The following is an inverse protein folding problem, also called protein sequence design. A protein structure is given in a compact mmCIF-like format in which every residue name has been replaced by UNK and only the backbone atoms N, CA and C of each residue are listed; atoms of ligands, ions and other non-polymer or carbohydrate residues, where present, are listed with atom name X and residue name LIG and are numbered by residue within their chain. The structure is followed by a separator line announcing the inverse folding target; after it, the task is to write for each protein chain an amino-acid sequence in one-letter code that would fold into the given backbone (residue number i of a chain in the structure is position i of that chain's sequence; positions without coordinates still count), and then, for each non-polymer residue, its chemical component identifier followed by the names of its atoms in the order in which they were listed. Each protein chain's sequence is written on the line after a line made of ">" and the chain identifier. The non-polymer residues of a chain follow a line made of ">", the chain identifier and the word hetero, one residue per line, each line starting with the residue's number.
data_IF_243988059667
#
_entry.id   IF_243988059667
#
_cell.length_a   1.000
_cell.length_b   1.000
_cell.length_c   1.000
_cell.angle_alpha   90.00
_cell.angle_beta   90.00
_cell.angle_gamma   90.00
#
_symmetry.space_group_name_H-M   'P 1'
#
loop_
_entity.id
_entity.type
_entity.pdbx_description
1 polymer ?
#
# COMPACT_ATOMS: atom_id res chain seq x y z
N UNK A 1 -12.24 6.89 -4.24
CA UNK A 1 -11.51 5.78 -4.14
C UNK A 1 -11.40 5.51 -2.34
N UNK A 2 -11.32 4.83 -1.69
CA UNK A 2 -11.41 4.47 -0.62
C UNK A 2 -10.01 4.91 0.61
N UNK A 3 -8.89 5.18 0.00
CA UNK A 3 -7.86 5.68 0.78
C UNK A 3 -8.15 7.49 0.57
N UNK A 4 -8.57 7.55 1.93
CA UNK A 4 -8.39 9.28 1.95
C UNK A 4 -7.38 9.66 3.16
N UNK A 5 -6.69 10.58 3.02
CA UNK A 5 -5.82 11.15 4.20
C UNK A 5 -5.93 12.47 4.41
N UNK A 6 -5.58 12.96 5.54
CA UNK A 6 -6.05 14.44 6.01
C UNK A 6 -4.73 14.90 7.21
N UNK A 7 -4.48 15.99 7.82
CA UNK A 7 -3.92 16.34 8.25
C UNK A 7 -3.41 15.85 9.52
N UNK A 8 -4.26 14.62 10.12
CA UNK A 8 -3.46 13.60 10.87
C UNK A 8 -2.90 12.72 10.47
N UNK A 9 -2.93 12.25 9.23
CA UNK A 9 -2.41 10.97 8.90
C UNK A 9 -0.90 11.31 8.23
N UNK A 10 0.07 11.44 8.81
CA UNK A 10 1.51 11.18 8.79
C UNK A 10 2.47 10.41 7.92
N UNK A 11 1.37 9.07 8.10
CA UNK A 11 1.91 7.96 7.00
C UNK A 11 1.49 8.04 5.40
N UNK A 12 0.53 8.88 5.33
CA UNK A 12 -0.01 9.25 3.86
C UNK A 12 -0.18 8.22 3.41
N UNK A 13 -2.10 7.65 4.07
CA UNK A 13 -2.32 6.31 3.32
C UNK A 13 -2.55 6.17 2.25
N UNK A 14 -2.91 6.35 1.16
CA UNK A 14 -3.20 6.99 -0.31
C UNK A 14 -3.00 6.29 -1.18
N UNK A 15 -2.39 5.38 -1.48
CA UNK A 15 -1.94 4.24 -2.40
C UNK A 15 -3.29 2.94 -2.32
N UNK A 16 -4.19 2.79 -3.02
CA UNK A 16 -5.08 1.73 -2.03
C UNK A 16 -4.12 0.49 -3.49
N UNK A 17 -4.03 -0.31 -2.16
CA UNK A 17 -3.33 -1.73 -3.22
C UNK A 17 -3.89 -2.84 -2.98
N UNK A 18 -3.85 -4.04 -3.98
CA UNK A 18 -4.10 -5.44 -3.60
C UNK A 18 -2.75 -5.85 -3.46
N UNK A 19 -2.93 -6.46 -2.37
CA UNK A 19 -1.29 -7.16 -1.71
C UNK A 19 -0.91 -8.23 -1.99
N UNK A 20 -0.08 -8.77 -1.75
CA UNK A 20 0.48 -10.15 -2.28
C UNK A 20 1.49 -10.89 -1.54
N UNK A 21 1.74 -11.45 -1.07
CA UNK A 21 2.15 -12.52 -0.27
C UNK A 21 3.65 -12.36 -0.42
N UNK A 22 4.35 -12.02 -2.10
CA UNK A 22 5.17 -11.12 -2.08
C UNK A 22 6.10 -10.36 -1.36
N UNK A 23 4.77 -9.21 -1.31
CA UNK A 23 4.52 -7.78 -1.13
C UNK A 23 4.58 -7.91 0.62
N UNK A 24 4.03 -8.72 1.43
CA UNK A 24 3.77 -9.03 2.56
C UNK A 24 4.93 -9.71 3.55
N UNK A 25 5.95 -10.24 2.84
CA UNK A 25 6.92 -11.17 3.14
C UNK A 25 7.82 -9.95 3.25
N UNK A 26 8.20 -8.92 1.64
CA UNK A 26 9.19 -7.91 1.85
C UNK A 26 8.60 -6.85 2.73
N UNK A 27 7.57 -6.40 3.12
CA UNK A 27 6.86 -5.53 3.75
C UNK A 27 7.74 -5.73 5.50
N UNK A 28 7.21 -6.85 5.73
CA UNK A 28 7.90 -7.46 7.29
C UNK A 28 9.17 -7.25 7.51
N UNK A 29 10.00 -7.54 6.35
CA UNK A 29 11.61 -7.36 6.67
C UNK A 29 12.53 -6.13 6.32
N UNK A 30 11.12 -5.33 6.07
CA UNK A 30 11.37 -3.60 6.07
C UNK A 30 10.71 -3.02 7.67
N UNK A 31 10.34 -3.82 8.40
CA UNK A 31 9.84 -3.57 9.67
C UNK A 31 8.53 -2.70 9.51
N UNK A 32 7.71 -3.31 8.59
CA UNK A 32 6.24 -3.02 8.20
C UNK A 32 5.44 -4.28 7.99
N UNK A 33 5.31 -4.60 9.16
CA UNK A 33 4.79 -6.55 9.17
C UNK A 33 2.86 -6.03 8.98
N UNK A 34 2.42 -6.02 7.80
CA UNK A 34 1.24 -5.80 8.32
C UNK A 34 0.40 -7.63 7.80
N UNK A 35 0.75 -8.67 8.23
CA UNK A 35 0.64 -10.23 7.93
C UNK A 35 0.59 -10.47 9.33
N UNK A 36 0.86 -10.01 10.47
CA UNK A 36 0.92 -10.67 11.62
C UNK A 36 -0.42 -9.96 12.12
N UNK A 37 -1.77 -10.44 12.55
CA UNK A 37 -2.58 -10.28 13.37
C UNK A 37 -2.28 -9.21 14.61
N UNK A 38 -3.14 -8.37 14.83
CA UNK A 38 -2.63 -6.87 16.23
C UNK A 38 -4.16 -7.18 16.55
N UNK A 39 -5.16 -8.26 17.55
CA UNK A 39 -5.95 -7.94 18.12
C UNK A 39 -6.22 -6.87 19.21
N UNK A 40 -5.19 -6.49 19.90
CA UNK A 40 -4.99 -5.47 20.73
C UNK A 40 -5.50 -4.11 19.74
N UNK A 41 -5.10 -4.06 18.19
CA UNK A 41 -5.60 -3.12 17.44
C UNK A 41 -6.47 -3.36 16.68
N UNK A 42 -7.07 -4.37 16.84
CA UNK A 42 -8.35 -4.99 16.05
C UNK A 42 -7.51 -5.09 14.83
N UNK A 43 -6.65 -5.21 14.31
CA UNK A 43 -6.22 -5.68 13.07
C UNK A 43 -5.58 -7.61 12.78
N UNK A 44 -7.02 -7.74 11.40
CA UNK A 44 -6.69 -9.11 11.71
C UNK A 44 -5.42 -10.04 10.81
N UNK A 45 -4.66 -8.80 10.54
CA UNK A 45 -3.86 -8.88 9.93
C UNK A 45 -4.00 -9.20 8.23
N UNK A 46 -2.87 -8.86 6.89
CA UNK A 46 -3.79 -8.65 5.55
C UNK A 46 -3.19 -10.15 5.37
N UNK A 47 -3.78 -11.08 3.99
CA UNK A 47 -3.24 -11.86 2.75
C UNK A 47 -3.49 -11.40 1.69
N UNK A 48 -2.55 -12.09 1.25
CA UNK A 48 -2.94 -12.24 -0.49
C UNK A 48 -4.04 -11.90 -1.26
N UNK A 49 -4.48 -10.83 -2.12
CA UNK A 49 -5.49 -10.49 -2.31
C UNK A 49 -6.67 -9.15 -1.28
N UNK A 50 -6.28 -8.98 -0.68
CA UNK A 50 -7.04 -7.62 0.29
C UNK A 50 -6.53 -6.68 -0.02
N UNK A 51 -7.48 -5.78 -0.21
CA UNK A 51 -7.12 -4.09 -0.47
C UNK A 51 -6.90 -3.27 0.60
N UNK A 52 -5.79 -2.49 0.41
CA UNK A 52 -5.46 -2.15 1.84
C UNK A 52 -4.51 -0.28 1.83
N UNK A 53 -5.00 0.43 2.51
CA UNK A 53 -4.74 1.58 1.75
C UNK A 53 -2.91 1.43 2.81
N UNK A 54 -1.88 1.55 1.72
CA UNK A 54 -0.41 1.87 2.01
C UNK A 54 0.15 3.46 1.80
N UNK A 55 0.81 3.52 3.07
CA UNK A 55 1.73 5.11 3.35
C UNK A 55 2.05 5.35 2.11
N UNK A 56 2.22 6.19 1.18
CA UNK A 56 2.73 6.30 -0.07
C UNK A 56 4.30 5.73 -0.32
N UNK A 57 5.57 6.21 0.73
CA UNK A 57 6.40 5.96 0.88
C UNK A 57 6.83 4.63 0.99
N UNK A 58 5.92 3.30 1.65
CA UNK A 58 6.13 2.03 1.66
C UNK A 58 5.57 1.23 0.32
N UNK A 59 4.80 1.99 -0.08
CA UNK A 59 4.53 1.61 -1.40
C UNK A 59 5.99 1.60 -2.76
N UNK A 60 6.47 3.09 -2.94
CA UNK A 60 7.46 3.78 -3.28
C UNK A 60 8.84 2.87 -2.79
N UNK A 61 9.10 1.99 -1.58
CA UNK A 61 10.03 1.38 -1.55
C UNK A 61 10.08 0.00 -1.91
N UNK A 62 8.54 -0.36 -1.30
CA UNK A 62 8.56 -1.72 -2.82
C UNK A 62 8.65 -1.86 -4.15
N UNK A 63 8.54 -0.54 -4.74
CA UNK A 63 8.07 -0.29 -6.13
C UNK A 63 10.10 -0.44 -6.34
N UNK A 64 11.07 0.34 -5.79
CA UNK A 64 12.27 0.15 -6.21
C UNK A 64 12.87 -1.03 -5.67
N UNK A 65 12.39 -1.79 -4.57
CA UNK A 65 12.76 -3.05 -4.56
C UNK A 65 12.08 -3.88 -5.71
N UNK A 66 11.02 -3.69 -6.12
CA UNK A 66 10.85 -4.91 -7.34
C UNK A 66 9.69 -6.17 -6.43
N UNK A 67 9.08 -5.10 -5.54
CA UNK A 67 8.08 -5.99 -4.49
C UNK A 67 7.31 -5.11 -4.71
N UNK A 68 6.68 -4.08 -5.42
CA UNK A 68 5.22 -3.12 -5.35
C UNK A 68 3.77 -4.11 -5.85
N UNK A 69 2.93 -3.96 -4.36
CA UNK A 69 1.69 -4.79 -4.59
C UNK A 69 1.10 -3.68 -6.05
N UNK A 70 -0.15 -4.77 -6.45
CA UNK A 70 -0.60 -4.15 -7.57
C UNK A 70 -1.65 -2.43 -7.16
N UNK A 71 -1.75 -2.07 -8.35
CA UNK A 71 -2.97 -0.56 -7.00
C UNK A 71 -3.91 -0.80 -8.08
N UNK A 72 -5.22 -0.09 -6.83
CA UNK A 72 -6.44 0.05 -7.71
C UNK A 72 -6.43 1.55 -7.79
N UNK A 73 -6.58 2.18 -9.24
CA UNK A 73 -6.51 3.63 -9.62
C UNK A 73 -7.57 4.19 -8.88
N UNK A 74 -8.44 3.99 -9.31
CA UNK A 74 -10.19 4.24 -8.82
C UNK A 74 -10.43 4.76 -7.49
N UNK A 75 -9.19 3.50 -6.84
CA UNK A 75 -9.44 3.74 -5.09
C UNK A 75 -7.89 4.51 -4.45
N UNK A 76 -7.08 4.88 -5.03
CA UNK A 76 -6.62 5.76 -4.76
C UNK A 76 -6.11 7.57 -4.87
N UNK A 77 -5.79 8.04 -4.00
CA UNK A 77 -5.96 9.25 -4.18
C UNK A 77 -4.97 10.30 -4.82
N UNK A 78 -5.36 11.38 -5.10
CA UNK A 78 -4.83 11.78 -6.54
C UNK A 78 -2.78 12.55 -5.92
N UNK A 79 -2.87 12.40 -4.34
CA UNK A 79 -2.05 13.02 -3.65
C UNK A 79 -0.51 11.99 -3.47
N UNK A 80 -0.86 10.54 -4.24
CA UNK A 80 0.02 9.48 -4.10
C UNK A 80 0.85 10.36 -5.72
N UNK A 81 0.83 11.19 -6.41
CA UNK A 81 1.53 11.64 -7.64
C UNK A 81 2.50 13.00 -6.63
N UNK A 82 2.79 13.06 -5.45
CA UNK A 82 3.96 13.41 -5.04
C UNK A 82 4.67 12.04 -4.70
N UNK A 83 4.96 11.45 -4.49
CA UNK A 83 5.21 10.39 -3.88
C UNK A 83 6.13 9.16 -4.94
N UNK A 84 4.96 9.37 -6.14
CA UNK A 84 4.97 8.13 -7.24
C UNK A 84 4.49 8.45 -8.51
N UNK A 85 5.28 8.06 -9.74
CA UNK A 85 5.23 9.03 -11.07
C UNK A 85 3.57 7.93 -11.61
N UNK A 86 2.84 8.42 -12.28
CA UNK A 86 1.20 8.18 -12.63
C UNK A 86 1.59 7.06 -13.63
N UNK A 87 3.01 6.94 -13.96
CA UNK A 87 2.97 6.32 -15.45
C UNK A 87 3.46 4.47 -14.67
N UNK A 88 4.12 4.88 -13.18
CA UNK A 88 4.19 3.72 -12.61
C UNK A 88 3.19 3.08 -11.85
N UNK A 89 2.23 3.98 -11.25
CA UNK A 89 0.77 3.30 -11.25
C UNK A 89 0.31 2.85 -11.59
N UNK A 90 0.44 2.92 -13.07
CA UNK A 90 -0.47 2.47 -14.47
C UNK A 90 -0.23 1.30 -14.21
N UNK A 91 1.80 1.41 -14.58
CA UNK A 91 1.87 -0.06 -15.25
C UNK A 91 1.76 -1.24 -14.10
N UNK A 92 1.52 -0.87 -12.28
CA UNK A 92 0.85 -1.41 -11.52
C UNK A 92 -0.88 -1.58 -11.51
N UNK A 93 -1.80 -1.15 -12.07
CA UNK A 93 -2.66 -1.06 -12.10
C UNK A 93 -3.32 -2.30 -11.95
N UNK A 94 -4.25 -2.99 -10.78
CA UNK A 94 -5.05 -4.21 -10.61
C UNK A 94 -5.95 -4.06 -11.96
N UNK A 95 -6.11 -4.99 -12.64
CA UNK A 95 -7.07 -5.58 -13.37
C UNK A 95 -8.49 -5.66 -12.64
#
# INVERSE_FOLDING_TARGET
>A
GCCRTGKGDGGVHVICSKVSDRFLEFSKLRGNDLSTPRPEYGFPGLKAGDRWCLCAQRWSEAFEAGFAPQVVLEATHESALEFADLADLKKHAAL
#
